data_IF_432980740616
#
_entry.id   IF_432980740616
#
_cell.length_a   1.000
_cell.length_b   1.000
_cell.length_c   1.000
_cell.angle_alpha   90.00
_cell.angle_beta   90.00
_cell.angle_gamma   90.00
#
_symmetry.space_group_name_H-M   'P 1'
#
loop_
_entity.id
_entity.type
_entity.pdbx_description
1 polymer ?
#
# COMPACT_ATOMS: atom_id res chain seq x y z
N UNK A 1 22.37 -34.75 28.21
CA UNK A 1 23.19 -33.25 28.92
C UNK A 1 22.29 -32.25 28.81
N UNK A 2 21.31 -31.84 29.63
CA UNK A 2 20.54 -31.27 29.80
C UNK A 2 20.77 -29.86 29.68
N UNK A 3 20.60 -28.77 29.10
CA UNK A 3 20.79 -27.45 29.25
C UNK A 3 19.74 -27.19 30.13
N UNK A 4 20.60 -26.33 31.15
CA UNK A 4 19.61 -25.33 32.29
C UNK A 4 18.77 -24.49 31.93
N UNK A 5 17.33 -24.57 32.07
CA UNK A 5 16.84 -23.19 31.51
C UNK A 5 16.87 -22.10 32.19
N UNK A 6 17.43 -21.02 31.09
CA UNK A 6 18.21 -19.88 31.24
C UNK A 6 16.74 -19.32 31.16
N UNK A 7 15.91 -19.28 32.49
CA UNK A 7 14.84 -18.05 32.55
C UNK A 7 15.03 -17.19 33.99
N UNK A 8 14.74 -15.88 33.41
CA UNK A 8 15.25 -15.04 35.12
C UNK A 8 13.86 -15.67 36.05
N UNK A 9 14.56 -15.89 36.69
CA UNK A 9 14.00 -16.08 38.11
C UNK A 9 12.40 -14.90 38.76
N UNK A 10 12.81 -13.70 38.31
CA UNK A 10 11.57 -12.82 38.57
C UNK A 10 10.45 -12.45 37.38
N UNK A 11 11.08 -13.36 36.30
CA UNK A 11 9.73 -13.56 35.03
C UNK A 11 8.79 -14.49 35.44
N UNK A 12 9.83 -15.98 36.20
CA UNK A 12 8.71 -16.69 36.25
C UNK A 12 7.90 -16.93 37.34
N UNK A 13 8.20 -15.97 38.72
CA UNK A 13 7.78 -15.40 39.86
C UNK A 13 6.16 -14.94 39.48
N UNK A 14 6.66 -13.37 38.31
CA UNK A 14 6.11 -12.71 37.85
C UNK A 14 5.16 -13.65 37.09
N UNK A 15 4.83 -14.97 36.44
CA UNK A 15 4.02 -15.98 35.60
C UNK A 15 2.99 -16.52 36.66
N UNK A 16 3.82 -16.68 37.65
CA UNK A 16 2.96 -17.68 38.61
C UNK A 16 2.42 -16.90 39.33
N UNK A 17 2.89 -15.69 40.21
CA UNK A 17 1.71 -15.22 40.99
C UNK A 17 0.38 -14.25 39.72
N UNK A 18 0.97 -14.41 39.04
CA UNK A 18 -0.97 -13.31 38.52
C UNK A 18 -1.88 -14.32 38.23
N UNK A 19 -2.71 -13.68 38.80
CA UNK A 19 -3.94 -14.53 38.26
C UNK A 19 -4.42 -14.42 36.82
N UNK A 20 -4.80 -15.62 36.08
CA UNK A 20 -5.15 -15.93 34.85
C UNK A 20 -3.61 -16.02 33.73
N UNK A 21 -2.77 -15.76 34.31
CA UNK A 21 -1.68 -15.83 33.52
C UNK A 21 -0.81 -17.14 33.71
N UNK A 22 -0.91 -17.37 34.95
CA UNK A 22 -0.21 -19.28 35.54
C UNK A 22 -1.11 -20.10 34.90
N UNK A 23 -2.27 -19.60 34.43
CA UNK A 23 -2.74 -21.00 33.44
C UNK A 23 -2.57 -21.05 31.72
N UNK A 24 -2.02 -19.89 31.47
CA UNK A 24 -1.46 -19.88 30.02
C UNK A 24 0.01 -20.51 30.06
N UNK A 25 0.47 -20.68 28.93
CA UNK A 25 1.69 -21.27 28.01
C UNK A 25 2.58 -20.03 28.00
N UNK A 26 3.84 -19.37 28.98
CA UNK A 26 3.98 -18.57 28.94
C UNK A 26 5.51 -18.04 27.60
N UNK A 27 5.71 -19.61 26.76
CA UNK A 27 6.85 -19.17 25.45
C UNK A 27 5.33 -18.70 24.70
N UNK A 28 4.16 -19.40 24.24
CA UNK A 28 3.41 -19.11 23.29
C UNK A 28 2.92 -17.40 23.77
N UNK A 29 2.65 -17.30 24.61
CA UNK A 29 2.10 -16.05 24.99
C UNK A 29 2.82 -14.83 24.50
N UNK A 30 3.85 -15.11 25.46
CA UNK A 30 5.65 -14.27 24.83
C UNK A 30 6.01 -13.87 23.18
N UNK A 31 5.77 -15.48 23.02
CA UNK A 31 5.68 -15.50 21.49
C UNK A 31 4.99 -14.84 20.98
N UNK A 32 3.68 -14.68 21.15
CA UNK A 32 2.06 -13.92 20.17
C UNK A 32 2.63 -12.10 21.00
N UNK A 33 2.94 -11.81 22.03
CA UNK A 33 3.21 -10.52 22.31
C UNK A 33 4.10 -9.75 21.54
N UNK A 34 5.51 -10.71 21.44
CA UNK A 34 6.57 -10.39 20.68
C UNK A 34 6.44 -9.92 18.70
N UNK A 35 5.74 -10.94 18.65
CA UNK A 35 4.97 -10.67 17.05
C UNK A 35 4.43 -9.55 17.41
N UNK A 36 3.06 -9.29 18.08
CA UNK A 36 2.27 -7.77 18.36
C UNK A 36 3.23 -6.86 18.39
N UNK A 37 4.21 -6.81 19.25
CA UNK A 37 4.97 -5.66 19.52
C UNK A 37 5.76 -5.14 18.38
N UNK A 38 6.15 -6.60 17.28
CA UNK A 38 7.07 -6.43 16.16
C UNK A 38 6.12 -5.56 14.93
N UNK A 39 4.98 -6.49 14.88
CA UNK A 39 4.11 -5.54 13.60
C UNK A 39 3.43 -3.82 14.07
N UNK A 40 3.26 -3.86 15.36
CA UNK A 40 3.01 -2.67 15.44
C UNK A 40 4.01 -1.37 15.74
N UNK A 41 5.34 -1.77 16.22
CA UNK A 41 7.03 -1.34 16.02
C UNK A 41 7.24 -1.08 14.57
N UNK A 42 7.09 -2.21 13.73
CA UNK A 42 7.24 -1.96 12.38
C UNK A 42 6.09 -1.41 11.45
N UNK A 43 4.89 -1.49 11.65
CA UNK A 43 3.64 -0.92 11.23
C UNK A 43 3.40 0.70 11.42
N UNK A 44 4.07 0.93 12.46
CA UNK A 44 4.24 2.31 13.39
C UNK A 44 5.19 3.56 12.27
N UNK A 45 6.51 2.67 11.93
CA UNK A 45 7.60 3.16 11.78
C UNK A 45 7.43 3.39 10.26
N UNK A 46 6.65 2.52 9.19
CA UNK A 46 6.33 2.18 7.70
C UNK A 46 5.24 3.50 7.69
N UNK A 47 4.58 4.23 8.99
CA UNK A 47 3.70 5.11 9.31
C UNK A 47 4.76 6.33 8.83
N UNK A 48 5.66 6.48 9.88
CA UNK A 48 6.12 7.35 10.33
C UNK A 48 7.11 7.98 8.72
N UNK A 49 7.69 6.87 7.87
CA UNK A 49 8.15 7.04 6.21
C UNK A 49 7.28 7.61 5.88
N UNK A 50 5.82 7.24 5.96
CA UNK A 50 4.74 7.81 5.60
C UNK A 50 4.15 9.17 5.88
N UNK A 51 4.90 9.56 6.97
CA UNK A 51 4.13 11.23 7.57
C UNK A 51 5.84 11.94 7.13
N UNK A 52 6.23 11.93 6.06
CA UNK A 52 6.57 13.17 5.49
C UNK A 52 5.34 13.41 5.28
N UNK A 53 5.11 14.68 5.66
CA UNK A 53 4.45 16.13 5.23
C UNK A 53 4.00 16.03 3.65
N UNK A 54 3.28 14.71 3.31
CA UNK A 54 3.02 14.62 1.62
C UNK A 54 2.98 15.86 1.25
N UNK A 55 3.59 16.34 0.42
CA UNK A 55 3.64 17.67 -0.23
C UNK A 55 2.58 17.86 -1.39
N UNK A 56 1.25 18.90 -1.06
CA UNK A 56 0.31 18.79 -1.75
C UNK A 56 0.51 19.05 -3.44
N UNK A 57 2.10 19.37 -3.51
CA UNK A 57 2.50 19.09 -4.75
C UNK A 57 2.16 18.06 -5.40
N UNK A 58 3.49 16.85 -4.38
CA UNK A 58 3.74 15.47 -4.99
C UNK A 58 2.45 15.09 -4.84
N UNK A 59 1.05 14.79 -4.05
CA UNK A 59 -0.20 14.56 -4.50
C UNK A 59 -0.55 14.65 -5.04
N UNK A 60 -0.55 15.59 -5.98
CA UNK A 60 -0.94 16.34 -7.10
C UNK A 60 -0.31 15.40 -8.20
N UNK A 61 0.84 15.71 -8.34
CA UNK A 61 1.43 15.16 -8.80
C UNK A 61 1.35 13.59 -9.80
N UNK A 62 1.35 12.76 -8.32
CA UNK A 62 1.05 11.45 -8.32
C UNK A 62 -0.46 11.03 -9.09
N UNK A 63 -1.28 11.81 -8.80
CA UNK A 63 -2.58 11.98 -9.06
C UNK A 63 -3.10 11.97 -10.35
N UNK A 64 -2.07 13.34 -10.98
CA UNK A 64 -2.10 13.38 -12.60
C UNK A 64 -1.18 12.14 -13.42
N UNK A 65 -0.04 11.56 -12.53
CA UNK A 65 -0.14 10.52 -13.24
C UNK A 65 -0.47 9.20 -13.64
N UNK A 66 -1.55 9.27 -12.40
CA UNK A 66 -2.82 7.86 -12.59
C UNK A 66 -3.43 8.25 -13.29
N UNK A 67 -3.81 9.62 -13.26
CA UNK A 67 -4.76 9.65 -14.44
C UNK A 67 -4.57 9.61 -15.62
N UNK A 68 -3.10 9.77 -16.51
CA UNK A 68 -2.35 9.60 -17.32
C UNK A 68 -2.37 7.73 -17.75
N UNK A 69 -1.79 7.12 -17.08
CA UNK A 69 -2.01 5.88 -16.71
C UNK A 69 -3.28 5.03 -17.47
N UNK A 70 -4.57 5.42 -16.53
CA UNK A 70 -5.55 5.16 -16.53
C UNK A 70 -6.43 5.41 -18.16
N UNK A 71 -6.39 6.68 -18.57
CA UNK A 71 -6.27 7.03 -19.89
C UNK A 71 -6.06 6.27 -20.80
N UNK A 72 -4.29 6.02 -21.02
CA UNK A 72 -3.40 4.86 -21.52
C UNK A 72 -4.31 3.96 -21.83
N UNK A 73 -4.65 3.42 -20.24
CA UNK A 73 -5.36 2.12 -20.61
C UNK A 73 -6.81 2.06 -21.59
N UNK A 74 -7.42 2.76 -21.04
CA UNK A 74 -8.68 2.98 -21.83
C UNK A 74 -8.81 3.21 -23.40
N UNK A 75 -7.49 3.71 -23.56
CA UNK A 75 -6.95 3.95 -24.91
C UNK A 75 -6.91 2.15 -25.77
N UNK A 76 -6.10 1.37 -25.08
CA UNK A 76 -5.25 0.13 -25.61
C UNK A 76 -6.57 -0.88 -25.11
N UNK A 77 -7.50 -0.57 -23.91
CA UNK A 77 -8.99 -0.75 -24.20
C UNK A 77 -9.97 -1.23 -25.79
N UNK A 78 -10.12 0.18 -25.67
CA UNK A 78 -10.40 0.67 -27.28
C UNK A 78 -10.06 0.61 -28.46
N UNK A 79 -8.36 -0.29 -28.30
CA UNK A 79 -7.88 -0.33 -29.47
C UNK A 79 -8.35 -1.84 -29.86
N UNK A 80 -8.09 -2.56 -28.05
CA UNK A 80 -8.60 -4.24 -28.10
C UNK A 80 -10.01 -4.23 -28.61
N UNK A 81 -10.99 -3.62 -28.56
CA UNK A 81 -12.39 -3.92 -28.79
C UNK A 81 -13.01 -3.53 -30.38
N UNK A 82 -11.97 -1.98 -31.09
CA UNK A 82 -11.88 -2.42 -32.33
C UNK A 82 -11.20 -3.51 -33.07
N UNK A 83 -9.78 -4.20 -32.59
CA UNK A 83 -9.39 -5.22 -33.13
C UNK A 83 -10.25 -6.65 -33.39
N UNK A 84 -10.83 -6.68 -31.90
CA UNK A 84 -12.36 -7.79 -31.71
C UNK A 84 -13.40 -7.42 -32.51
N UNK A 85 -13.44 -6.30 -33.40
CA UNK A 85 -14.96 -5.70 -33.72
C UNK A 85 -16.17 -5.39 -33.37
N UNK A 86 -15.70 -5.97 -32.31
CA UNK A 86 -17.02 -4.97 -31.40
C UNK A 86 -17.28 -3.67 -30.94
N UNK A 87 -16.62 -2.84 -31.58
CA UNK A 87 -16.83 -1.36 -31.74
C UNK A 87 -17.00 -0.87 -32.93
N UNK A 88 -17.84 -0.32 -33.85
CA UNK A 88 -17.98 0.59 -34.40
C UNK A 88 -17.00 1.48 -34.92
N UNK A 89 -16.29 1.99 -36.40
CA UNK A 89 -15.10 2.57 -36.23
C UNK A 89 -15.54 4.39 -36.12
N UNK A 90 -16.27 4.63 -36.42
CA UNK A 90 -16.87 5.95 -36.00
C UNK A 90 -16.92 5.91 -34.51
N UNK A 91 -17.44 5.40 -33.72
CA UNK A 91 -17.33 5.30 -32.26
C UNK A 91 -15.96 5.52 -31.39
N UNK A 92 -14.99 4.33 -32.46
CA UNK A 92 -13.82 4.64 -32.07
C UNK A 92 -12.62 5.80 -32.04
N UNK A 93 -13.83 6.27 -33.34
CA UNK A 93 -12.47 8.16 -33.60
C UNK A 93 -13.24 8.83 -32.82
N UNK A 94 -14.25 8.70 -32.74
CA UNK A 94 -14.73 10.13 -31.79
C UNK A 94 -14.24 10.02 -30.15
N UNK A 95 -14.11 8.11 -29.52
CA UNK A 95 -13.91 8.07 -28.15
C UNK A 95 -12.47 8.38 -28.18
N UNK A 96 -11.49 7.93 -28.96
CA UNK A 96 -10.09 7.73 -28.90
C UNK A 96 -9.69 9.77 -28.98
N UNK A 97 -10.57 10.18 -30.09
CA UNK A 97 -9.92 11.56 -30.21
C UNK A 97 -10.45 12.56 -28.59
N UNK A 98 -11.43 11.77 -28.19
CA UNK A 98 -11.91 12.71 -26.84
C UNK A 98 -10.71 12.42 -25.46
N UNK A 99 -10.41 10.59 -25.96
CA UNK A 99 -8.91 10.44 -24.84
C UNK A 99 -7.88 10.75 -25.04
N UNK A 100 -7.56 11.38 -26.03
CA UNK A 100 -6.19 12.09 -26.64
C UNK A 100 -6.32 13.33 -26.01
N UNK A 101 -7.61 13.91 -26.08
CA UNK A 101 -7.73 15.24 -25.75
C UNK A 101 -7.48 15.44 -24.09
N UNK A 102 -7.66 14.56 -23.87
CA UNK A 102 -7.94 14.25 -22.33
C UNK A 102 -6.41 13.96 -21.66
N UNK A 103 -5.81 13.29 -22.19
CA UNK A 103 -4.28 12.96 -22.32
C UNK A 103 -3.49 14.19 -22.34
N UNK A 104 -3.88 15.42 -23.21
CA UNK A 104 -2.77 15.77 -23.46
C UNK A 104 -2.93 17.15 -22.63
N UNK A 105 -4.36 17.20 -22.21
CA UNK A 105 -4.40 17.86 -21.01
C UNK A 105 -3.43 17.73 -19.62
N UNK A 106 -3.83 16.51 -19.29
CA UNK A 106 -2.73 15.61 -18.02
C UNK A 106 -2.24 15.79 -18.43
N UNK A 107 -1.23 16.05 -19.88
CA UNK A 107 0.41 16.32 -19.70
C UNK A 107 0.94 17.68 -19.68
N UNK A 108 -0.03 18.57 -20.10
CA UNK A 108 -0.37 19.94 -19.64
C UNK A 108 0.29 20.38 -18.05
N UNK A 109 -0.81 19.55 -17.54
CA UNK A 109 -0.98 19.70 -16.35
C UNK A 109 0.50 19.51 -15.59
N UNK A 110 0.85 18.06 -15.44
CA UNK A 110 2.41 17.50 -15.65
C UNK A 110 3.27 18.42 -15.71
N UNK A 111 3.78 19.16 -17.16
CA UNK A 111 4.33 19.74 -17.11
C UNK A 111 4.97 21.33 -16.29
N UNK A 112 3.53 21.63 -15.77
CA UNK A 112 3.93 22.96 -14.57
C UNK A 112 4.77 22.37 -13.25
N UNK A 113 4.89 20.86 -13.30
CA UNK A 113 5.30 20.59 -12.06
C UNK A 113 6.72 20.01 -11.96
N UNK A 114 7.18 20.15 -13.62
CA UNK A 114 8.73 19.93 -14.09
C UNK A 114 9.59 21.45 -14.10
N UNK A 115 8.89 22.72 -14.42
CA UNK A 115 9.50 23.97 -14.28
C UNK A 115 9.63 24.57 -12.84
#
# INVERSE_FOLDING_TARGET
MDVPAMHPEWLVTFWMETPGLNQLNAHYTLALLGLFAGVLYFGKRKRQDGILVSDPDEVQFKHLIRKRTLIEDQMAELDKKLAEGSLPTEKYDDESRELSKHLAKVQQDLRQFIQ
#
